data_IF_062013672559
#
_entry.id   IF_062013672559
#
_cell.length_a   1.000
_cell.length_b   1.000
_cell.length_c   1.000
_cell.angle_alpha   90.00
_cell.angle_beta   90.00
_cell.angle_gamma   90.00
#
_symmetry.space_group_name_H-M   'P 1'
#
loop_
_entity.id
_entity.type
_entity.pdbx_description
1 polymer ?
#
# COMPACT_ATOMS: atom_id res chain seq x y z
N UNK A 1 17.00 -38.16 11.58
CA UNK A 1 17.64 -38.82 12.54
C UNK A 1 18.40 -38.38 13.24
N UNK A 2 17.43 -38.20 14.61
CA UNK A 2 18.13 -37.33 15.98
C UNK A 2 19.23 -38.15 16.50
N UNK A 3 20.32 -37.53 16.55
CA UNK A 3 21.02 -37.80 18.06
C UNK A 3 21.20 -37.63 19.61
N UNK A 4 20.45 -38.73 20.32
CA UNK A 4 20.10 -38.31 21.71
C UNK A 4 21.79 -37.91 22.42
N UNK A 5 21.86 -36.63 22.94
CA UNK A 5 23.21 -36.76 23.75
C UNK A 5 22.72 -37.55 25.15
N UNK A 6 23.19 -38.23 25.80
CA UNK A 6 23.63 -38.79 27.18
C UNK A 6 24.06 -37.55 27.88
N UNK A 7 23.72 -36.82 28.92
CA UNK A 7 23.92 -36.62 30.07
C UNK A 7 24.19 -37.47 31.70
N UNK A 8 25.61 -37.70 32.01
CA UNK A 8 25.68 -38.45 33.23
C UNK A 8 25.66 -37.47 34.50
N UNK A 9 24.57 -37.96 35.28
CA UNK A 9 24.81 -37.02 36.54
C UNK A 9 25.79 -37.85 37.50
N UNK A 10 26.60 -36.87 37.48
CA UNK A 10 27.37 -37.96 39.23
C UNK A 10 26.54 -37.07 40.57
N UNK A 11 26.37 -37.99 41.76
CA UNK A 11 26.15 -37.60 42.37
C UNK A 11 27.22 -36.95 43.48
N UNK A 12 26.90 -35.64 44.16
CA UNK A 12 27.65 -35.01 45.58
C UNK A 12 26.61 -34.83 45.98
N UNK A 13 26.73 -35.03 47.75
CA UNK A 13 25.26 -34.71 48.40
C UNK A 13 25.47 -33.43 49.01
N UNK A 14 24.30 -32.83 49.52
CA UNK A 14 23.90 -31.76 50.61
C UNK A 14 23.67 -30.13 49.92
N UNK A 15 22.13 -29.94 50.61
CA UNK A 15 21.86 -28.89 51.19
C UNK A 15 21.21 -28.31 50.13
N UNK A 16 19.95 -27.73 50.41
CA UNK A 16 18.49 -26.98 49.91
C UNK A 16 18.71 -25.72 49.35
N UNK A 17 18.43 -25.94 47.96
CA UNK A 17 18.29 -24.40 47.25
C UNK A 17 17.16 -24.97 46.02
N UNK A 18 15.82 -24.50 46.40
CA UNK A 18 15.08 -24.52 45.52
C UNK A 18 15.23 -23.42 44.27
N UNK A 19 15.92 -24.27 43.17
CA UNK A 19 16.33 -23.31 42.08
C UNK A 19 14.55 -23.47 41.25
N UNK A 20 13.85 -22.31 41.24
CA UNK A 20 13.07 -22.19 40.31
C UNK A 20 13.29 -21.86 39.22
N UNK A 21 13.91 -22.84 38.44
CA UNK A 21 13.99 -22.55 36.26
C UNK A 21 11.91 -22.15 36.35
N UNK A 22 12.55 -21.16 35.95
CA UNK A 22 11.89 -19.85 34.94
C UNK A 22 12.38 -20.14 33.47
N UNK A 23 11.47 -21.23 33.64
CA UNK A 23 11.69 -21.59 31.52
C UNK A 23 10.58 -20.36 30.99
N UNK A 24 11.56 -19.46 30.65
CA UNK A 24 10.94 -18.25 29.77
C UNK A 24 10.77 -18.91 28.83
N UNK A 25 9.40 -19.51 27.90
CA UNK A 25 9.53 -19.63 26.45
C UNK A 25 9.20 -18.24 25.95
N UNK A 26 10.30 -18.20 24.97
CA UNK A 26 10.36 -16.59 23.97
C UNK A 26 9.05 -17.57 22.87
N UNK A 27 8.15 -17.19 23.02
CA UNK A 27 7.78 -17.14 21.55
C UNK A 27 8.31 -16.49 20.62
N UNK A 28 8.98 -17.73 20.19
CA UNK A 28 9.41 -16.87 18.40
C UNK A 28 8.28 -16.84 18.00
N UNK A 29 8.12 -15.60 17.46
CA UNK A 29 7.14 -15.16 16.37
C UNK A 29 7.87 -15.72 15.20
N UNK A 30 7.28 -16.88 14.63
CA UNK A 30 8.04 -17.05 13.41
C UNK A 30 7.75 -15.63 12.08
N UNK A 31 8.77 -14.92 11.60
CA UNK A 31 8.69 -13.87 11.43
C UNK A 31 7.73 -14.60 9.89
N UNK A 32 6.98 -13.83 9.07
CA UNK A 32 6.52 -14.59 7.95
C UNK A 32 7.73 -14.21 6.76
N UNK A 33 7.94 -15.13 6.45
CA UNK A 33 8.90 -15.30 5.68
C UNK A 33 8.50 -15.87 3.83
N UNK A 34 8.09 -14.50 3.16
CA UNK A 34 7.22 -14.46 2.09
C UNK A 34 6.03 -13.28 2.02
N UNK A 35 5.18 -13.75 1.16
CA UNK A 35 3.98 -13.08 0.56
C UNK A 35 2.93 -13.72 1.49
N UNK A 36 1.80 -14.01 2.47
CA UNK A 36 1.84 -11.95 2.78
C UNK A 36 3.00 -11.23 3.40
N UNK A 37 3.01 -10.30 3.10
CA UNK A 37 3.99 -9.69 3.98
C UNK A 37 4.17 -9.38 5.92
N UNK A 38 2.40 -9.29 5.65
CA UNK A 38 1.78 -9.45 7.53
C UNK A 38 1.01 -9.97 7.30
N UNK A 39 0.74 -10.88 8.77
CA UNK A 39 -0.83 -11.34 8.76
C UNK A 39 -2.32 -10.36 8.95
N UNK A 40 -3.29 -10.91 8.50
CA UNK A 40 -4.36 -10.16 8.78
C UNK A 40 -4.70 -9.78 6.86
N UNK A 41 -6.27 -9.74 7.00
CA UNK A 41 -6.39 -9.03 5.67
C UNK A 41 -6.79 -7.81 5.73
N UNK A 42 -5.88 -7.32 4.79
CA UNK A 42 -5.61 -5.51 4.33
C UNK A 42 -5.33 -5.57 2.67
N UNK A 43 -5.75 -5.20 2.18
CA UNK A 43 -6.04 -4.60 0.55
C UNK A 43 -5.08 -3.01 0.39
N UNK A 44 -5.26 -2.46 -1.07
CA UNK A 44 -4.76 -1.51 -1.94
C UNK A 44 -3.71 -0.53 -1.11
N UNK A 45 -2.43 -1.74 -1.03
CA UNK A 45 -1.29 -1.43 -0.06
C UNK A 45 -1.04 -0.07 -1.07
N UNK A 46 -0.58 0.99 -0.24
CA UNK A 46 0.52 2.31 -0.60
C UNK A 46 2.08 1.81 0.09
N UNK A 47 2.88 1.75 -0.49
CA UNK A 47 4.57 1.51 0.14
C UNK A 47 5.47 2.72 -0.46
N UNK A 48 6.07 3.13 1.25
CA UNK A 48 6.49 4.09 0.81
C UNK A 48 8.40 4.45 1.11
N UNK A 49 9.63 4.60 1.44
CA UNK A 49 10.69 4.96 1.87
C UNK A 49 10.00 6.50 2.83
N UNK A 50 9.97 6.46 3.99
CA UNK A 50 10.44 7.36 5.05
C UNK A 50 10.90 7.87 5.93
N UNK A 51 12.19 8.60 5.98
CA UNK A 51 12.93 8.83 7.17
C UNK A 51 14.09 7.45 7.54
N UNK A 52 14.11 6.95 6.48
CA UNK A 52 14.92 5.34 6.49
C UNK A 52 14.22 4.08 6.73
N UNK A 53 13.36 4.34 6.49
CA UNK A 53 12.32 2.89 6.93
C UNK A 53 11.21 2.76 5.73
N UNK A 54 10.70 1.56 5.44
CA UNK A 54 9.72 1.20 4.87
C UNK A 54 8.27 1.39 5.68
N UNK A 55 7.15 1.82 4.83
CA UNK A 55 5.87 2.23 5.27
C UNK A 55 4.60 1.53 4.46
N UNK A 56 4.09 0.84 4.93
CA UNK A 56 3.01 0.41 3.94
C UNK A 56 1.69 0.79 4.52
N UNK A 57 0.92 1.70 4.02
CA UNK A 57 -0.78 1.86 4.52
C UNK A 57 -1.98 1.09 3.92
N UNK A 58 -2.46 0.28 3.73
CA UNK A 58 -2.93 -0.53 3.61
C UNK A 58 -4.96 -0.10 3.93
N UNK A 59 -5.70 -0.57 2.97
CA UNK A 59 -7.28 -0.79 3.40
C UNK A 59 -7.28 -2.05 4.25
N UNK A 60 -7.75 -1.57 5.79
CA UNK A 60 -8.25 -3.20 6.49
C UNK A 60 -9.64 -4.08 5.76
N UNK A 61 -9.14 -4.87 4.97
CA UNK A 61 -10.05 -5.41 4.09
C UNK A 61 -10.83 -6.34 5.07
N UNK A 62 -12.48 -5.99 5.06
CA UNK A 62 -13.30 -6.57 5.69
C UNK A 62 -14.77 -5.75 5.20
N UNK A 63 -15.62 -6.02 6.04
CA UNK A 63 -17.36 -5.33 5.84
C UNK A 63 -17.03 -3.85 6.20
N UNK A 64 -17.80 -3.33 4.91
CA UNK A 64 -17.57 -1.84 5.27
C UNK A 64 -17.76 -0.67 6.08
N UNK A 65 -18.27 -1.30 7.32
CA UNK A 65 -19.13 -1.06 8.72
C UNK A 65 -18.11 -1.03 9.51
N UNK A 66 -16.83 -2.22 9.10
CA UNK A 66 -15.97 -2.81 10.08
C UNK A 66 -14.74 -1.61 9.74
N UNK A 67 -14.64 -1.32 8.29
CA UNK A 67 -13.73 -0.27 7.73
C UNK A 67 -13.86 1.10 8.23
N UNK A 68 -12.97 1.37 9.97
CA UNK A 68 -13.45 2.64 10.26
C UNK A 68 -12.14 3.28 10.93
N UNK A 69 -10.65 2.56 10.29
CA UNK A 69 -9.84 3.05 10.80
C UNK A 69 -8.53 2.95 9.38
N UNK A 70 -7.44 3.32 9.58
CA UNK A 70 -5.92 2.83 9.18
C UNK A 70 -5.47 2.73 9.94
N UNK A 71 -4.90 1.21 9.89
CA UNK A 71 -3.21 0.84 10.75
C UNK A 71 -2.34 1.43 9.24
N UNK A 72 -0.95 0.96 9.72
CA UNK A 72 -0.11 1.32 8.85
C UNK A 72 1.63 0.16 9.42
N UNK A 73 2.20 -0.02 8.29
CA UNK A 73 2.94 -1.21 9.02
C UNK A 73 4.30 -0.56 8.46
N UNK A 74 5.50 -0.80 9.57
CA UNK A 74 6.49 0.13 9.09
C UNK A 74 7.91 -1.26 8.89
N UNK A 75 8.45 -1.09 8.07
CA UNK A 75 9.97 -2.41 7.98
C UNK A 75 11.51 -1.73 8.18
N UNK A 76 12.27 -2.21 8.55
CA UNK A 76 13.90 -1.56 8.01
C UNK A 76 14.64 -2.63 6.88
N UNK A 77 13.26 -3.36 6.24
CA UNK A 77 14.28 -4.51 5.64
C UNK A 77 13.45 -5.35 4.45
N UNK A 78 12.07 -4.84 4.47
CA UNK A 78 10.77 -5.44 3.98
C UNK A 78 10.52 -6.92 4.38
N UNK A 79 10.99 -7.37 5.01
CA UNK A 79 10.44 -8.75 5.78
C UNK A 79 10.34 -8.40 6.66
N UNK A 80 10.43 -7.91 7.82
CA UNK A 80 10.09 -7.74 9.22
C UNK A 80 9.30 -6.38 9.49
N UNK A 81 8.12 -6.86 10.08
CA UNK A 81 6.79 -5.22 9.90
C UNK A 81 6.63 -5.13 10.96
N UNK A 82 6.45 -4.06 11.74
CA UNK A 82 6.03 -3.49 13.17
C UNK A 82 4.71 -2.80 12.70
N UNK A 83 3.57 -3.53 13.09
CA UNK A 83 2.08 -3.04 12.84
C UNK A 83 2.09 -1.38 13.91
N UNK A 84 1.63 -0.47 13.64
CA UNK A 84 1.20 0.52 13.79
C UNK A 84 -0.57 0.71 14.01
N UNK A 85 -1.34 0.74 14.69
CA UNK A 85 -2.96 0.18 14.70
C UNK A 85 -3.27 1.57 14.89
N UNK A 86 -4.29 1.99 14.57
CA UNK A 86 -5.39 3.23 14.38
C UNK A 86 -4.64 4.52 14.17
N UNK A 87 -4.00 4.35 13.13
CA UNK A 87 -2.86 5.63 12.35
C UNK A 87 -3.94 7.38 12.39
N UNK A 88 -4.86 6.68 11.89
CA UNK A 88 -6.47 7.84 11.56
C UNK A 88 -7.79 6.60 12.47
N UNK A 89 -8.74 7.58 13.08
CA UNK A 89 -9.53 6.21 13.35
C UNK A 89 -10.80 7.35 12.61
N UNK A 90 -11.96 6.78 12.09
CA UNK A 90 -12.62 7.88 11.41
C UNK A 90 -13.83 8.04 12.67
N UNK A 91 -13.83 7.58 14.17
CA UNK A 91 -14.75 8.48 14.98
C UNK A 91 -14.40 9.99 14.85
N UNK A 92 -12.93 10.50 14.51
CA UNK A 92 -12.43 11.37 14.87
C UNK A 92 -12.68 12.26 13.38
N UNK A 93 -13.40 11.56 12.24
CA UNK A 93 -13.29 12.30 10.79
C UNK A 93 -14.96 12.26 11.07
N UNK A 94 -15.44 13.64 10.94
CA UNK A 94 -17.31 13.62 11.30
C UNK A 94 -18.00 13.09 9.94
N UNK A 95 -17.60 13.91 9.24
CA UNK A 95 -17.86 13.38 7.75
C UNK A 95 -17.89 12.41 6.89
N UNK A 96 -16.76 11.32 7.54
CA UNK A 96 -16.50 10.22 6.76
C UNK A 96 -17.72 9.29 7.11
N UNK A 97 -18.71 9.20 7.89
CA UNK A 97 -19.62 8.31 8.21
C UNK A 97 -19.59 7.14 8.92
N UNK A 98 -17.98 6.93 9.60
CA UNK A 98 -18.14 5.97 10.00
C UNK A 98 -17.74 4.94 9.63
N UNK A 99 -17.38 4.79 8.35
CA UNK A 99 -17.44 3.36 7.41
C UNK A 99 -16.79 3.81 6.15
N UNK A 100 -16.02 2.65 5.87
CA UNK A 100 -15.69 2.49 4.12
C UNK A 100 -14.41 3.37 4.33
N UNK A 101 -12.96 2.99 5.10
CA UNK A 101 -12.12 3.97 5.35
C UNK A 101 -11.32 3.16 3.90
N UNK A 102 -11.30 3.47 2.78
CA UNK A 102 -9.95 2.75 1.82
C UNK A 102 -9.10 3.76 0.95
N UNK A 103 -8.09 2.99 0.31
CA UNK A 103 -6.99 3.19 -0.20
C UNK A 103 -6.24 4.62 0.38
N UNK A 104 -5.52 4.42 1.45
CA UNK A 104 -4.66 5.74 1.83
C UNK A 104 -3.64 5.79 0.79
N UNK A 105 -3.26 7.28 0.92
CA UNK A 105 -2.32 7.55 0.03
C UNK A 105 -1.38 8.32 0.99
N UNK A 106 0.02 8.46 1.03
CA UNK A 106 0.52 9.11 2.16
C UNK A 106 2.10 9.85 1.31
N UNK A 107 1.64 11.00 1.54
CA UNK A 107 2.94 11.72 0.92
C UNK A 107 3.45 12.83 1.17
N UNK A 108 5.18 13.05 1.73
CA UNK A 108 5.97 13.73 2.59
C UNK A 108 5.77 15.18 2.10
N UNK A 109 5.54 15.71 2.59
CA UNK A 109 6.31 17.91 2.08
C UNK A 109 6.89 18.25 3.20
N UNK A 110 7.90 19.17 3.34
CA UNK A 110 8.27 19.82 4.14
C UNK A 110 8.20 19.84 5.40
N UNK A 111 8.74 18.15 5.57
CA UNK A 111 9.11 17.10 7.09
C UNK A 111 7.40 17.16 7.50
N UNK A 112 6.43 17.26 6.82
CA UNK A 112 5.07 16.60 6.94
C UNK A 112 4.31 15.80 6.47
N UNK A 113 3.71 14.93 6.96
CA UNK A 113 3.21 13.85 6.15
C UNK A 113 1.40 13.76 5.78
N UNK A 114 1.04 13.62 4.37
CA UNK A 114 -0.35 14.27 4.66
C UNK A 114 -0.65 12.80 3.77
N UNK A 115 -2.17 12.85 4.60
CA UNK A 115 -3.12 11.29 4.14
C UNK A 115 -4.17 11.65 3.77
N UNK A 116 -4.09 11.22 2.02
CA UNK A 116 -5.35 11.48 1.44
C UNK A 116 -5.94 9.71 1.54
N UNK A 117 -7.61 9.56 1.80
CA UNK A 117 -7.95 9.00 2.22
C UNK A 117 -9.69 9.12 1.59
N UNK A 118 -10.27 7.39 1.13
CA UNK A 118 -11.58 7.71 0.86
C UNK A 118 -12.62 7.43 2.05
N UNK A 119 -13.97 7.59 2.06
CA UNK A 119 -14.52 7.70 3.01
C UNK A 119 -15.80 7.77 2.52
N UNK A 120 -16.45 6.41 3.56
CA UNK A 120 -18.44 6.57 3.17
C UNK A 120 -18.37 5.87 1.99
N UNK A 121 -17.70 4.97 1.59
CA UNK A 121 -18.18 4.60 0.11
C UNK A 121 -18.71 5.38 -1.34
N UNK A 122 -17.81 6.85 -0.89
CA UNK A 122 -18.55 7.81 -1.98
C UNK A 122 -18.61 8.95 -1.28
N UNK A 123 -18.83 9.04 0.02
CA UNK A 123 -18.97 10.43 0.62
C UNK A 123 -17.60 11.46 0.58
N UNK A 124 -16.70 10.65 0.12
CA UNK A 124 -15.59 11.65 -0.80
C UNK A 124 -13.67 11.03 -0.41
N UNK A 125 -13.15 12.01 -0.76
CA UNK A 125 -11.44 12.04 -0.60
C UNK A 125 -11.36 13.13 0.55
N UNK A 126 -10.56 12.84 1.58
CA UNK A 126 -10.18 13.28 2.41
C UNK A 126 -9.07 13.62 2.55
N UNK A 127 -7.85 14.91 3.64
CA UNK A 127 -6.59 14.49 3.93
C UNK A 127 -6.77 14.74 5.33
N UNK A 128 -6.07 14.40 5.80
CA UNK A 128 -5.26 14.28 6.98
C UNK A 128 -3.65 14.39 7.12
N UNK A 129 -3.11 14.80 8.12
CA UNK A 129 -1.91 15.63 8.53
C UNK A 129 -1.35 14.56 9.77
N UNK A 130 -0.02 14.64 9.74
CA UNK A 130 0.78 14.07 10.90
C UNK A 130 2.43 14.59 10.54
N UNK A 131 2.96 14.54 11.95
CA UNK A 131 4.57 15.02 11.61
C UNK A 131 5.33 13.88 11.70
N UNK A 132 4.62 12.40 11.74
CA UNK A 132 5.39 10.96 11.89
C UNK A 132 4.68 10.26 10.83
N UNK A 133 5.68 9.65 10.10
CA UNK A 133 4.76 8.52 9.13
C UNK A 133 3.68 7.69 9.73
N UNK A 134 4.26 6.96 11.00
CA UNK A 134 3.67 6.53 11.42
C UNK A 134 1.97 6.76 11.98
N UNK A 135 1.56 8.07 12.26
CA UNK A 135 1.04 8.78 12.59
C UNK A 135 1.07 9.17 14.13
N UNK A 136 0.13 9.44 15.24
CA UNK A 136 -1.45 9.73 14.47
C UNK A 136 -1.38 10.97 13.68
N UNK A 137 -2.52 10.26 12.62
CA UNK A 137 -2.49 11.42 11.53
C UNK A 137 -4.34 12.02 12.39
N UNK A 138 -4.31 13.47 11.63
CA UNK A 138 -5.25 14.30 12.00
C UNK A 138 -6.41 14.85 10.97
N UNK A 139 -7.90 14.98 10.43
CA UNK A 139 -8.27 14.97 9.61
C UNK A 139 -8.07 16.99 9.82
N UNK A 140 -7.46 17.52 8.66
CA UNK A 140 -7.92 19.20 8.94
C UNK A 140 -7.86 19.60 8.17
N UNK A 141 -9.30 19.62 7.83
CA UNK A 141 -10.71 20.02 6.81
C UNK A 141 -11.74 20.01 7.86
N UNK A 142 -12.28 19.00 8.20
CA UNK A 142 -13.17 18.37 9.23
C UNK A 142 -14.38 18.49 7.28
N UNK A 143 -14.01 18.43 6.48
CA UNK A 143 -14.88 18.12 5.62
C UNK A 143 -14.49 16.91 4.17
N UNK A 144 -14.90 16.88 3.35
CA UNK A 144 -14.55 16.13 2.00
C UNK A 144 -13.19 17.61 1.43
N UNK A 145 -11.94 17.14 1.01
CA UNK A 145 -11.19 17.62 0.21
C UNK A 145 -12.00 17.48 -1.53
N UNK A 146 -12.36 16.17 -1.62
CA UNK A 146 -13.27 16.33 -3.34
C UNK A 146 -14.45 15.50 -2.28
N UNK A 147 -15.77 16.16 -3.08
CA UNK A 147 -16.55 15.40 -2.21
C UNK A 147 -17.83 15.13 -3.92
N UNK A 148 -17.55 15.65 -4.67
CA UNK A 148 -18.52 15.62 -6.07
C UNK A 148 -17.84 14.65 -7.11
N UNK A 149 -18.87 14.02 -7.76
CA UNK A 149 -18.61 13.20 -8.94
C UNK A 149 -17.75 13.75 -10.03
N UNK A 150 -16.64 14.46 -9.96
CA UNK A 150 -16.39 15.05 -11.40
C UNK A 150 -15.74 14.11 -12.19
N UNK A 151 -16.80 14.52 -13.45
CA UNK A 151 -16.22 13.80 -14.78
C UNK A 151 -16.86 12.38 -14.55
N UNK A 152 -18.13 12.21 -13.89
CA UNK A 152 -18.76 10.19 -13.71
C UNK A 152 -17.39 9.98 -12.48
N UNK A 153 -16.30 10.12 -12.18
CA UNK A 153 -15.90 9.06 -11.38
C UNK A 153 -16.14 9.42 -9.71
N UNK A 154 -15.94 8.07 -9.32
CA UNK A 154 -16.46 8.09 -7.78
C UNK A 154 -15.27 8.58 -7.34
N UNK A 155 -15.30 9.40 -5.92
CA UNK A 155 -14.83 10.26 -5.47
C UNK A 155 -13.44 9.05 -4.33
N UNK A 156 -12.95 8.10 -4.70
CA UNK A 156 -12.10 7.30 -4.08
C UNK A 156 -10.69 7.13 -4.95
N UNK A 157 -9.97 6.57 -3.84
CA UNK A 157 -8.76 5.58 -4.74
C UNK A 157 -7.79 7.24 -4.60
N UNK A 158 -7.72 7.84 -3.94
CA UNK A 158 -6.59 8.82 -3.81
C UNK A 158 -5.18 8.53 -4.26
N UNK A 159 -4.47 9.18 -5.40
CA UNK A 159 -3.48 9.03 -5.12
C UNK A 159 -2.56 10.53 -5.53
N UNK A 160 -1.41 10.73 -4.63
CA UNK A 160 -0.94 12.05 -4.65
C UNK A 160 0.99 11.76 -5.06
N UNK A 161 1.02 12.37 -6.10
CA UNK A 161 2.57 12.53 -6.51
C UNK A 161 2.72 14.28 -6.78
N UNK A 162 4.64 14.11 -6.00
CA UNK A 162 4.98 15.39 -6.67
C UNK A 162 6.54 15.16 -7.45
N UNK A 163 5.65 15.70 -8.42
CA UNK A 163 7.01 16.51 -9.61
C UNK A 163 8.06 17.01 -8.99
N UNK A 164 9.62 16.52 -9.70
CA UNK A 164 10.55 17.06 -9.86
C UNK A 164 10.70 18.69 -9.94
N UNK A 165 9.86 19.44 -10.00
CA UNK A 165 9.59 20.71 -10.05
C UNK A 165 9.01 21.25 -8.46
N UNK A 166 8.45 20.25 -8.17
CA UNK A 166 7.60 20.58 -6.68
C UNK A 166 6.15 20.64 -7.17
N UNK A 167 5.66 20.66 -8.31
CA UNK A 167 4.41 20.93 -8.21
C UNK A 167 3.68 19.69 -7.60
N UNK A 168 2.40 19.41 -6.70
CA UNK A 168 1.82 18.22 -6.40
C UNK A 168 0.70 17.75 -7.22
N UNK A 169 0.36 16.55 -7.14
CA UNK A 169 -1.27 16.42 -8.26
C UNK A 169 -1.79 15.25 -7.46
N UNK A 170 -3.38 15.09 -7.24
CA UNK A 170 -4.12 14.12 -7.07
C UNK A 170 -4.67 13.65 -7.92
N UNK A 171 -4.19 11.86 -8.41
CA UNK A 171 -5.12 11.31 -9.09
C UNK A 171 -5.98 10.63 -8.37
N UNK A 172 -7.08 10.59 -8.74
CA UNK A 172 -8.19 9.89 -7.82
C UNK A 172 -9.60 9.13 -8.82
N UNK A 173 -10.46 8.02 -8.59
CA UNK A 173 -11.52 7.98 -9.21
C UNK A 173 -11.82 6.47 -8.89
N UNK A 174 -12.93 6.00 -8.98
CA UNK A 174 -13.90 5.17 -9.38
C UNK A 174 -14.87 4.78 -10.67
N UNK A 175 -15.63 3.70 -10.94
CA UNK A 175 -16.20 3.58 -11.77
C UNK A 175 -16.19 3.84 -13.31
N UNK A 176 -14.71 3.67 -13.29
CA UNK A 176 -14.60 3.74 -15.08
C UNK A 176 -13.88 5.34 -14.80
N UNK A 177 -13.71 6.04 -14.04
CA UNK A 177 -13.49 7.17 -14.65
C UNK A 177 -12.04 7.74 -13.74
N UNK A 178 -11.30 8.41 -14.16
CA UNK A 178 -10.31 9.10 -13.41
C UNK A 178 -9.83 10.50 -13.61
N UNK A 179 -9.79 10.85 -12.70
CA UNK A 179 -9.44 12.99 -13.14
C UNK A 179 -8.10 12.78 -12.24
N UNK A 180 -7.68 14.10 -12.70
CA UNK A 180 -6.16 14.80 -11.90
C UNK A 180 -6.24 16.22 -11.59
N UNK A 181 -6.17 16.42 -10.53
CA UNK A 181 -6.00 17.91 -10.40
C UNK A 181 -4.52 18.46 -9.90
N UNK A 182 -4.61 19.67 -9.49
CA UNK A 182 -3.40 20.12 -8.99
C UNK A 182 -3.41 20.45 -7.52
N UNK A 183 -2.62 20.47 -6.65
CA UNK A 183 -2.74 20.57 -5.15
C UNK A 183 -1.96 21.56 -4.82
N UNK A 184 -2.20 22.58 -4.18
CA UNK A 184 -1.69 23.52 -3.67
C UNK A 184 -0.50 23.24 -2.67
N UNK A 185 0.39 24.32 -2.59
CA UNK A 185 1.97 23.47 -2.06
C UNK A 185 1.46 23.71 -0.20
N UNK A 186 0.30 23.94 0.42
CA UNK A 186 -0.10 23.68 1.64
C UNK A 186 -0.63 22.04 1.40
N UNK A 187 -0.81 21.28 0.47
CA UNK A 187 -1.54 19.54 0.60
C UNK A 187 -2.67 19.64 0.74
N UNK A 188 -3.40 20.66 0.86
CA UNK A 188 -5.28 20.81 1.37
C UNK A 188 -6.16 21.54 1.08
N UNK A 189 -5.72 21.82 -0.16
CA UNK A 189 -6.69 22.45 -1.68
C UNK A 189 -5.98 21.80 -2.58
N UNK A 190 -6.86 22.12 -3.54
CA UNK A 190 -6.78 21.73 -4.90
C UNK A 190 -6.46 23.09 -5.60
N UNK A 191 -6.15 23.05 -6.62
CA UNK A 191 -5.81 24.49 -7.27
C UNK A 191 -6.19 23.82 -9.39
N UNK A 192 -7.16 25.13 -9.42
CA UNK A 192 -7.30 24.94 -10.92
C UNK A 192 -8.39 23.97 -11.38
N UNK A 193 -8.60 23.55 -12.49
CA UNK A 193 -9.72 22.33 -12.82
C UNK A 193 -9.11 20.80 -12.78
N UNK A 194 -10.34 20.41 -12.87
CA UNK A 194 -10.39 18.84 -12.70
C UNK A 194 -10.07 18.41 -14.51
N UNK A 195 -8.97 17.21 -14.49
CA UNK A 195 -8.61 17.13 -15.85
C UNK A 195 -8.91 15.52 -15.90
N UNK A 196 -9.67 15.18 -16.71
CA UNK A 196 -10.02 13.31 -16.76
C UNK A 196 -9.21 12.69 -17.46
N UNK A 197 -8.64 12.00 -16.98
CA UNK A 197 -7.19 11.04 -17.76
C UNK A 197 -7.41 9.68 -17.46
N UNK A 198 -8.92 9.54 -18.24
CA UNK A 198 -9.36 8.11 -17.99
C UNK A 198 -8.55 7.35 -18.84
N UNK A 199 -7.76 6.29 -18.96
CA UNK A 199 -7.44 5.46 -19.59
C UNK A 199 -7.90 3.67 -20.30
N UNK A 200 -7.83 3.69 -21.58
CA UNK A 200 -8.72 2.26 -21.82
C UNK A 200 -9.14 1.34 -20.24
N UNK A 201 -9.67 0.61 -20.20
CA UNK A 201 -10.25 -0.51 -19.48
C UNK A 201 -10.13 0.40 -17.90
N UNK A 202 -9.98 1.59 -17.43
CA UNK A 202 -9.63 1.30 -16.52
C UNK A 202 -10.57 1.36 -15.43
N UNK A 203 -10.75 1.25 -14.26
CA UNK A 203 -11.36 0.93 -13.19
C UNK A 203 -11.61 1.75 -12.12
N UNK A 204 -10.40 1.71 -11.63
CA UNK A 204 -9.90 2.25 -10.14
C UNK A 204 -8.58 2.25 -10.15
N UNK A 205 -8.18 3.03 -8.59
CA UNK A 205 -6.75 2.49 -8.06
C UNK A 205 -5.55 3.08 -8.67
N UNK A 206 -5.51 3.96 -9.14
CA UNK A 206 -4.41 5.04 -10.54
C UNK A 206 -2.95 5.36 -9.14
N UNK A 207 -1.80 5.11 -10.06
CA UNK A 207 -0.68 4.96 -9.44
C UNK A 207 0.19 5.95 -10.51
N UNK A 208 1.19 6.85 -10.19
CA UNK A 208 1.84 7.65 -10.85
C UNK A 208 3.39 7.17 -10.30
N UNK A 209 4.22 6.72 -11.19
CA UNK A 209 5.67 6.60 -11.18
C UNK A 209 6.37 7.52 -12.02
N UNK A 210 6.94 8.20 -11.94
CA UNK A 210 8.38 9.48 -12.69
C UNK A 210 9.69 8.41 -12.58
N UNK A 211 10.06 7.88 -14.37
CA UNK A 211 11.10 7.25 -14.20
C UNK A 211 11.66 7.52 -15.43
N UNK A 212 13.33 8.07 -15.70
CA UNK A 212 13.81 8.27 -17.05
C UNK A 212 13.17 9.20 -17.76
N UNK A 213 12.04 10.30 -17.10
CA UNK A 213 11.83 11.72 -17.31
C UNK A 213 10.37 11.55 -18.07
N UNK A 214 10.00 10.10 -18.04
CA UNK A 214 8.90 9.38 -18.51
C UNK A 214 8.06 9.36 -17.41
N UNK A 215 6.30 9.28 -17.25
CA UNK A 215 5.54 9.45 -16.51
C UNK A 215 4.73 7.43 -16.78
N UNK A 216 4.61 7.04 -15.71
CA UNK A 216 4.55 5.87 -15.87
C UNK A 216 3.18 5.95 -15.19
N UNK A 217 2.01 5.81 -16.03
CA UNK A 217 0.73 5.84 -15.16
C UNK A 217 0.17 4.19 -15.13
N UNK A 218 -0.19 3.93 -14.24
CA UNK A 218 -0.83 2.89 -13.69
C UNK A 218 -2.09 2.88 -13.18
N UNK A 219 -2.54 1.65 -13.54
CA UNK A 219 -4.29 1.81 -12.88
C UNK A 219 -4.76 -0.17 -12.78
N UNK A 220 -5.85 -0.21 -11.61
CA UNK A 220 -6.83 -1.60 -12.33
C UNK A 220 -7.56 -1.90 -12.60
N UNK A 221 -7.71 -2.89 -13.75
CA UNK A 221 -8.95 -2.69 -14.68
C UNK A 221 -9.35 -4.29 -13.88
N UNK A 222 -10.52 -4.78 -14.66
CA UNK A 222 -11.16 -6.12 -13.79
C UNK A 222 -12.48 -5.94 -12.88
N UNK A 223 -12.67 -6.81 -12.25
CA UNK A 223 -13.62 -7.02 -11.08
C UNK A 223 -13.01 -7.08 -9.72
N UNK A 224 -12.77 -6.19 -9.40
CA UNK A 224 -12.13 -6.42 -7.24
C UNK A 224 -12.69 -7.33 -6.70
N UNK A 225 -13.71 -7.41 -7.29
CA UNK A 225 -14.52 -8.87 -6.43
C UNK A 225 -14.48 -10.03 -6.79
N UNK A 226 -13.40 -10.26 -8.13
CA UNK A 226 -13.12 -11.88 -8.35
C UNK A 226 -11.95 -11.75 -9.33
N UNK A 227 -11.11 -12.87 -10.08
CA UNK A 227 -9.77 -13.26 -10.57
C UNK A 227 -9.66 -12.63 -11.80
N UNK A 228 -10.50 -11.41 -12.05
CA UNK A 228 -10.04 -10.84 -13.41
C UNK A 228 -9.63 -9.34 -13.16
N UNK A 229 -9.50 -8.91 -12.09
CA UNK A 229 -8.66 -7.82 -11.31
C UNK A 229 -7.18 -7.97 -11.39
N UNK A 230 -6.60 -7.09 -11.88
CA UNK A 230 -5.44 -6.93 -12.35
C UNK A 230 -4.59 -5.48 -12.89
N UNK A 231 -3.54 -5.23 -13.15
CA UNK A 231 -3.03 -4.18 -13.52
C UNK A 231 -2.66 -3.81 -14.56
N UNK A 232 -2.83 -2.56 -15.70
CA UNK A 232 -2.14 -2.23 -16.36
C UNK A 232 -1.69 -0.71 -16.40
N UNK A 233 -0.73 -0.24 -17.79
CA UNK A 233 0.01 0.50 -17.54
C UNK A 233 0.03 1.67 -18.93
N UNK A 234 0.28 2.82 -18.72
CA UNK A 234 0.53 3.73 -19.64
C UNK A 234 2.12 4.72 -19.79
N UNK A 235 2.30 5.28 -20.69
CA UNK A 235 3.79 6.29 -20.94
C UNK A 235 2.74 7.17 -21.13
N UNK A 236 3.37 8.49 -20.85
CA UNK A 236 3.35 9.82 -21.19
C UNK A 236 4.88 10.96 -21.05
N UNK A 237 4.46 11.87 -21.82
CA UNK A 237 5.91 12.63 -21.22
C UNK A 237 5.65 13.90 -20.23
N UNK A 238 4.17 14.18 -19.88
CA UNK A 238 3.40 14.76 -19.19
C UNK A 238 2.63 13.91 -18.11
N UNK A 239 2.51 14.23 -16.51
CA UNK A 239 1.83 14.30 -15.39
C UNK A 239 0.16 14.28 -15.66
N UNK A 240 -0.14 14.98 -17.05
CA UNK A 240 -1.04 15.35 -17.46
C UNK A 240 -2.11 15.08 -18.31
N UNK A 241 -0.83 13.46 -18.91
CA UNK A 241 -1.05 13.04 -20.12
C UNK A 241 -0.68 13.86 -21.46
N UNK A 242 -1.12 12.89 -22.62
CA UNK A 242 -1.97 11.77 -22.67
C UNK A 242 -1.49 10.86 -22.38
N UNK A 243 -1.70 9.60 -21.65
CA UNK A 243 -1.12 8.32 -21.72
C UNK A 243 -1.71 7.58 -22.56
N UNK A 244 -0.46 7.06 -23.46
CA UNK A 244 -0.24 5.69 -24.17
C UNK A 244 -0.11 4.73 -23.51
N UNK A 245 -1.36 4.03 -23.69
CA UNK A 245 -1.45 2.68 -22.90
C UNK A 245 -0.67 1.63 -23.71
N UNK A 246 0.41 0.71 -22.92
CA UNK A 246 1.34 -0.36 -22.94
C UNK A 246 0.65 -1.77 -23.22
N UNK A 247 0.74 -2.24 -21.68
CA UNK A 247 0.13 -3.39 -21.54
C UNK A 247 0.08 -3.56 -20.27
N UNK A 248 -0.73 -4.84 -20.28
CA UNK A 248 -1.30 -5.39 -18.60
C UNK A 248 0.28 -6.28 -17.85
N UNK A 249 0.01 -5.56 -16.87
CA UNK A 249 1.62 -6.30 -16.11
C UNK A 249 1.23 -7.10 -15.15
N UNK A 250 0.33 -7.03 -14.29
CA UNK A 250 0.08 -7.86 -13.21
C UNK A 250 -1.68 -8.58 -13.14
N UNK A 251 -0.95 -9.86 -13.01
CA UNK A 251 -2.26 -10.58 -13.08
C UNK A 251 -2.49 -11.93 -11.64
N UNK A 252 -3.47 -12.36 -11.38
CA UNK A 252 -3.67 -13.68 -10.88
C UNK A 252 -2.90 -14.83 -11.37
N UNK A 253 -2.29 -15.49 -10.65
CA UNK A 253 -1.97 -16.93 -10.29
C UNK A 253 -2.85 -18.16 -9.31
N UNK A 254 -3.66 -18.94 -9.99
CA UNK A 254 -4.30 -20.16 -9.24
C UNK A 254 -3.94 -20.41 -8.40
N UNK A 255 -2.55 -20.99 -8.59
CA UNK A 255 -1.67 -21.55 -7.57
C UNK A 255 -0.73 -20.83 -6.46
N UNK A 256 -1.45 -19.06 -6.97
CA UNK A 256 0.06 -18.40 -5.84
C UNK A 256 -1.55 -17.68 -5.40
N UNK A 257 -2.15 -16.90 -5.81
CA UNK A 257 -3.26 -16.13 -5.37
C UNK A 257 -4.06 -15.63 -6.57
N UNK A 258 -5.00 -15.02 -6.61
CA UNK A 258 -5.57 -14.29 -7.82
C UNK A 258 -6.79 -12.83 -7.33
N UNK A 259 -7.03 -12.36 -8.31
CA UNK A 259 -7.69 -11.03 -8.11
C UNK A 259 -6.36 -9.94 -8.02
N UNK A 260 -5.29 -10.17 -8.20
CA UNK A 260 -4.06 -9.18 -7.78
C UNK A 260 -4.69 -7.64 -8.21
N UNK A 261 -3.90 -6.82 -7.40
CA UNK A 261 -4.42 -5.05 -8.01
C UNK A 261 -4.46 -4.44 -6.95
N UNK A 262 -4.35 -3.30 -7.69
CA UNK A 262 -5.04 -2.02 -6.48
C UNK A 262 -3.03 -1.72 -6.00
N UNK A 263 -2.21 -1.10 -6.47
CA UNK A 263 -1.02 -1.31 -6.20
C UNK A 263 0.24 -0.28 -6.11
N UNK A 264 0.84 -0.23 -5.63
CA UNK A 264 1.71 0.96 -5.49
C UNK A 264 3.54 0.30 -5.68
N UNK A 265 4.67 0.95 -6.54
CA UNK A 265 5.76 0.98 -7.04
C UNK A 265 6.45 2.11 -6.23
N UNK A 266 8.08 1.19 -5.75
CA UNK A 266 8.84 1.87 -4.76
C UNK A 266 10.04 1.70 -5.81
N UNK A 267 10.99 2.39 -5.86
CA UNK A 267 12.68 2.23 -6.53
C UNK A 267 12.94 1.66 -5.06
N UNK A 268 13.78 1.08 -5.22
CA UNK A 268 14.66 0.83 -3.98
C UNK A 268 16.16 1.20 -3.92
N UNK A 269 16.38 1.41 -2.30
CA UNK A 269 17.27 2.63 -2.29
C UNK A 269 18.89 1.97 -2.75
N UNK A 270 19.36 3.20 -3.60
CA UNK A 270 21.00 2.93 -4.24
C UNK A 270 20.80 1.94 -5.27
N UNK A 271 19.69 1.38 -6.24
CA UNK A 271 19.72 0.63 -7.07
C UNK A 271 18.99 1.38 -8.38
N UNK A 272 18.65 0.48 -9.48
CA UNK A 272 17.85 1.00 -10.46
C UNK A 272 16.78 -0.15 -10.32
N UNK A 273 16.78 -1.03 -9.20
CA UNK A 273 15.46 -2.07 -8.79
C UNK A 273 14.65 -1.49 -8.34
N UNK A 274 13.24 -2.20 -8.66
CA UNK A 274 11.93 -1.42 -8.00
C UNK A 274 11.16 -2.89 -7.76
N UNK A 275 10.09 -2.63 -6.67
CA UNK A 275 9.25 -3.49 -6.14
C UNK A 275 7.78 -2.95 -6.17
N UNK A 276 6.96 -3.94 -6.41
CA UNK A 276 5.60 -3.73 -6.38
C UNK A 276 4.65 -4.51 -5.38
N UNK A 277 4.39 -3.45 -4.51
CA UNK A 277 3.31 -3.72 -3.53
C UNK A 277 1.84 -3.51 -4.07
N UNK A 278 0.95 -4.66 -3.81
CA UNK A 278 -0.65 -4.91 -4.11
C UNK A 278 -1.31 -6.21 -3.38
N UNK A 279 -2.34 -5.96 -3.74
CA UNK A 279 -3.29 -7.14 -2.92
C UNK A 279 -2.93 -8.12 -3.54
N UNK A 280 -3.80 -9.18 -3.04
CA UNK A 280 -4.63 -10.64 -3.99
C UNK A 280 -5.07 -11.34 -2.92
N UNK A 281 -5.75 -11.85 -3.19
CA UNK A 281 -6.71 -13.31 -2.68
C UNK A 281 -5.84 -14.11 -2.68
N UNK A 282 -5.79 -14.83 -1.34
CA UNK A 282 -4.87 -16.38 -1.26
C UNK A 282 -5.49 -17.75 -1.96
N UNK A 283 -4.88 -18.47 -2.34
CA UNK A 283 -5.37 -19.57 -3.22
C UNK A 283 -6.31 -19.92 -2.73
N UNK A 284 -7.51 -20.24 -4.05
CA UNK A 284 -8.96 -20.61 -3.52
C UNK A 284 -9.88 -20.17 -3.03
N UNK A 285 -9.65 -18.72 -2.18
CA UNK A 285 -10.54 -17.96 -1.76
C UNK A 285 -10.98 -17.38 -2.57
N UNK A 286 -12.59 -17.49 -2.47
CA UNK A 286 -13.90 -16.98 -2.84
C UNK A 286 -14.49 -15.70 -2.23
N UNK A 287 -13.29 -15.39 -0.95
CA UNK A 287 -14.38 -14.15 -0.08
C UNK A 287 -13.57 -12.72 -0.69
N UNK A 288 -14.53 -11.90 -0.99
CA UNK A 288 -14.41 -10.56 -1.19
C UNK A 288 -13.49 -10.62 -0.86
N UNK A 289 -13.72 -10.35 0.82
CA UNK A 289 -12.63 -9.36 1.65
C UNK A 289 -11.75 -10.20 2.39
N UNK A 290 -11.29 -11.45 1.88
CA UNK A 290 -10.00 -12.15 2.15
C UNK A 290 -8.72 -11.70 0.81
N UNK A 291 -8.57 -10.21 1.14
CA UNK A 291 -7.27 -9.80 0.40
C UNK A 291 -6.07 -9.55 1.17
N UNK A 292 -5.00 -9.85 0.81
CA UNK A 292 -3.62 -9.91 1.46
C UNK A 292 -2.72 -9.26 1.13
N UNK A 293 -2.11 -8.27 1.50
CA UNK A 293 -0.65 -7.45 1.25
C UNK A 293 0.56 -8.29 0.31
N UNK A 294 0.72 -8.09 -0.29
CA UNK A 294 2.01 -8.75 -1.24
C UNK A 294 3.27 -7.96 -2.11
N UNK A 295 4.37 -8.05 -1.61
CA UNK A 295 5.32 -7.39 -2.71
C UNK A 295 6.38 -8.34 -3.58
N UNK A 296 6.35 -7.98 -4.66
CA UNK A 296 7.43 -8.76 -5.58
C UNK A 296 7.81 -7.92 -6.40
N UNK A 297 9.23 -8.37 -7.33
CA UNK A 297 9.85 -7.44 -7.60
C UNK A 297 9.21 -6.95 -9.07
N UNK A 298 9.31 -5.54 -9.74
CA UNK A 298 9.15 -5.05 -10.55
C UNK A 298 10.57 -4.94 -11.58
N UNK A 299 10.26 -5.25 -13.16
CA UNK A 299 11.24 -5.23 -13.67
C UNK A 299 11.01 -4.23 -14.99
N UNK A 300 11.77 -3.37 -15.38
CA UNK A 300 12.08 -2.57 -16.74
C UNK A 300 13.11 -3.36 -17.51
N UNK A 301 12.21 -3.39 -18.52
CA UNK A 301 13.26 -3.79 -20.16
C UNK A 301 13.97 -2.30 -20.26
N UNK A 302 14.96 -2.82 -21.47
CA UNK A 302 15.78 -1.69 -21.77
C UNK A 302 14.89 -0.70 -22.53
N UNK A 303 14.31 -1.36 -22.65
CA UNK A 303 13.41 0.08 -23.76
C UNK A 303 12.24 0.98 -23.07
N UNK A 304 12.30 0.49 -21.69
CA UNK A 304 11.41 1.21 -20.50
C UNK A 304 10.22 0.37 -20.14
N UNK A 305 9.63 -0.29 -21.28
CA UNK A 305 8.66 -1.25 -20.82
C UNK A 305 8.55 -1.91 -19.49
N UNK A 306 7.66 -2.33 -18.84
CA UNK A 306 7.66 -3.11 -17.80
C UNK A 306 6.96 -4.43 -18.09
N UNK A 307 8.10 -5.32 -17.69
CA UNK A 307 7.48 -6.53 -17.95
C UNK A 307 6.33 -7.48 -16.87
N UNK A 308 5.45 -8.33 -17.51
CA UNK A 308 5.03 -8.95 -16.21
C UNK A 308 5.27 -9.03 -15.45
N UNK A 309 4.90 -9.19 -14.29
CA UNK A 309 4.98 -9.29 -13.22
C UNK A 309 4.86 -10.91 -12.58
N UNK A 310 5.61 -11.30 -11.98
CA UNK A 310 5.85 -12.80 -11.40
C UNK A 310 5.20 -12.61 -9.67
N UNK A 311 3.87 -12.61 -9.49
CA UNK A 311 3.69 -12.98 -8.05
C UNK A 311 3.87 -14.32 -7.76
N UNK A 312 4.76 -14.24 -6.09
CA UNK A 312 5.20 -15.50 -5.67
C UNK A 312 5.06 -15.28 -4.06
N UNK A 313 5.35 -16.79 -3.71
CA UNK A 313 4.87 -16.88 -2.50
C UNK A 313 6.13 -16.60 -1.74
N UNK A 314 7.24 -16.28 -1.99
CA UNK A 314 8.57 -15.84 -1.19
C UNK A 314 8.72 -14.54 -1.06
N UNK A 315 8.35 -13.73 -1.76
CA UNK A 315 8.24 -12.50 -2.15
C UNK A 315 9.74 -11.75 -2.53
N UNK A 316 9.81 -10.55 -2.20
CA UNK A 316 11.38 -9.83 -2.34
C UNK A 316 12.10 -10.47 -1.00
N UNK A 317 13.55 -10.84 -1.44
CA UNK A 317 14.61 -10.52 -0.56
C UNK A 317 14.68 -9.64 0.40
N UNK A 318 15.50 -9.83 1.44
CA UNK A 318 15.40 -8.65 2.33
C UNK A 318 16.72 -7.17 2.18
N UNK A 319 15.82 -6.27 2.07
CA UNK A 319 16.57 -4.84 1.72
C UNK A 319 16.63 -3.89 2.57
N UNK A 320 17.56 -3.66 3.28
CA UNK A 320 17.95 -2.85 4.29
C UNK A 320 17.44 -1.30 3.81
N UNK A 321 16.08 -0.79 4.51
CA UNK A 321 16.59 0.82 4.38
C UNK A 321 17.46 1.63 5.06
N UNK A 322 17.98 2.44 4.41
CA UNK A 322 19.48 2.93 4.68
C UNK A 322 19.16 4.52 5.77
N UNK A 323 19.27 4.53 6.95
CA UNK A 323 19.34 5.31 7.16
C UNK A 323 20.44 6.82 6.91
N UNK A 324 20.12 8.09 6.37
CA UNK A 324 20.58 9.13 6.13
C UNK A 324 21.49 9.68 7.34
#
# INVERSE_FOLDING_TARGET
>A
MVRALRVTCARQHNSDCSFMIVCTLALMTLASIGNPIFPGDYADPELHLFQGKYYVYPTYSAAYDKQTFFDCFSSEDLREWKKHSRILDFKDVAWSTNRAAWAPSVIERDGMFYMYFSAGDGAGIGVAKSAHPEGPFQDVLGKPLVKEYINGAQPIDAMAFIDDDGQAYLYYGGWKHCNVVKLKRNMVETEGQFKEVTPENYVEGPFMLKRGGKYYFMWSEGGWTNSSYGVAYAIADSPLGPFVRKSHILDGNPEVGTGAGHHSVLKLPRTDEYVICYHRRPPKSTLRDNRVTCIDKLIFKENGEIEPVVITREGVLPWPAIKK
#
